data_IF_429114994902
#
_entry.id   IF_429114994902
#
_cell.length_a   1.000
_cell.length_b   1.000
_cell.length_c   1.000
_cell.angle_alpha   90.00
_cell.angle_beta   90.00
_cell.angle_gamma   90.00
#
_symmetry.space_group_name_H-M   'P 1'
#
loop_
_entity.id
_entity.type
_entity.pdbx_description
1 polymer ?
#
# COMPACT_ATOMS: atom_id res chain seq x y z
N UNK A 1 4.15 2.81 -9.95
CA UNK A 1 3.33 2.86 -8.00
C UNK A 1 3.56 3.96 -7.67
N UNK A 2 4.76 4.77 -7.65
CA UNK A 2 4.47 5.91 -6.25
C UNK A 2 3.72 7.44 -6.56
N UNK A 3 3.59 7.47 -8.02
CA UNK A 3 2.57 8.55 -8.06
C UNK A 3 1.03 8.23 -7.26
N UNK A 4 0.44 6.96 -8.39
CA UNK A 4 -0.57 6.34 -7.59
C UNK A 4 -0.86 6.23 -6.43
N UNK A 5 0.11 5.80 -4.96
CA UNK A 5 0.04 5.79 -3.58
C UNK A 5 0.04 7.06 -2.66
N UNK A 6 0.62 8.20 -4.13
CA UNK A 6 0.47 9.76 -3.16
C UNK A 6 -0.80 9.79 -3.92
N UNK A 7 -1.30 9.65 -4.66
CA UNK A 7 -3.12 10.22 -5.35
C UNK A 7 -3.52 9.30 -4.19
N UNK A 8 -3.90 8.71 -4.14
CA UNK A 8 -4.55 7.42 -3.32
C UNK A 8 -4.29 8.06 -1.77
N UNK A 9 -3.36 8.71 -1.43
CA UNK A 9 -3.02 9.11 0.37
C UNK A 9 -3.39 10.74 0.10
N UNK A 10 -3.64 10.84 -1.18
CA UNK A 10 -4.43 12.07 -1.31
C UNK A 10 -5.91 12.25 -0.98
N UNK A 11 -6.64 11.20 -1.60
CA UNK A 11 -7.71 11.04 -2.00
C UNK A 11 -8.23 10.97 -0.70
N UNK A 12 -8.00 10.21 0.45
CA UNK A 12 -8.44 9.66 1.46
C UNK A 12 -6.95 10.81 2.62
N UNK A 13 -7.29 11.56 3.19
CA UNK A 13 -6.55 12.14 4.58
C UNK A 13 -6.22 11.63 5.89
N UNK A 14 -7.03 10.36 5.68
CA UNK A 14 -6.90 9.66 6.95
C UNK A 14 -5.93 8.68 7.09
N UNK A 15 -5.42 8.16 8.44
CA UNK A 15 -4.31 7.38 8.51
C UNK A 15 -4.27 5.93 7.95
N UNK A 16 -3.14 5.79 7.31
CA UNK A 16 -2.88 4.75 6.33
C UNK A 16 -1.72 3.60 7.19
N UNK A 17 -1.62 2.65 6.37
CA UNK A 17 -0.49 1.70 6.35
C UNK A 17 -0.32 1.48 5.29
N UNK A 18 1.10 1.32 4.59
CA UNK A 18 2.02 1.35 3.55
C UNK A 18 2.94 -0.44 3.68
N UNK A 19 2.46 -1.74 2.68
CA UNK A 19 3.95 -2.26 3.41
C UNK A 19 4.29 -2.63 2.10
N UNK A 20 5.67 -2.93 2.33
CA UNK A 20 6.92 -3.14 1.70
C UNK A 20 7.58 -4.25 2.18
N UNK A 21 8.02 -4.83 1.11
CA UNK A 21 8.75 -6.35 1.16
C UNK A 21 10.12 -6.11 1.74
N UNK A 22 10.93 -5.03 1.90
CA UNK A 22 12.27 -4.58 2.14
C UNK A 22 12.38 -3.59 3.04
N UNK A 23 13.25 -3.31 4.44
CA UNK A 23 13.31 -2.74 5.09
C UNK A 23 14.09 -1.54 4.70
N UNK A 24 14.86 -1.48 4.06
CA UNK A 24 15.57 -0.63 2.95
C UNK A 24 14.45 -0.01 2.26
N UNK A 25 13.86 -0.42 1.58
CA UNK A 25 12.77 0.66 0.55
C UNK A 25 11.95 0.87 1.51
N UNK A 26 11.13 0.67 2.66
CA UNK A 26 10.82 1.04 3.68
C UNK A 26 10.73 2.50 4.10
N UNK A 27 12.20 2.64 4.15
CA UNK A 27 13.01 4.11 4.70
C UNK A 27 13.02 4.94 3.56
N UNK A 28 12.92 4.36 2.54
CA UNK A 28 13.44 5.34 1.08
C UNK A 28 12.09 5.61 1.42
N UNK A 29 10.86 5.11 1.14
CA UNK A 29 9.54 5.69 0.88
C UNK A 29 8.81 6.35 1.61
N UNK A 30 9.00 6.17 2.99
CA UNK A 30 9.11 6.94 4.08
C UNK A 30 9.47 8.34 3.69
N UNK A 31 10.75 8.44 3.69
CA UNK A 31 11.48 9.79 3.32
C UNK A 31 10.88 10.19 1.78
N UNK A 32 10.50 9.56 1.03
CA UNK A 32 9.94 10.27 -0.40
C UNK A 32 8.33 10.77 -0.11
N UNK A 33 7.53 10.04 0.73
CA UNK A 33 6.04 10.81 1.38
C UNK A 33 6.29 11.93 2.15
N UNK A 34 7.44 11.90 2.63
CA UNK A 34 7.60 13.38 3.30
C UNK A 34 8.12 14.52 2.79
N UNK A 35 8.94 14.51 1.20
CA UNK A 35 9.39 15.04 0.30
C UNK A 35 8.06 15.75 -0.54
N UNK A 36 7.31 14.73 -0.60
CA UNK A 36 5.83 14.98 -1.18
C UNK A 36 5.04 15.91 -0.64
N UNK A 37 5.45 15.73 0.85
CA UNK A 37 3.98 16.68 1.85
C UNK A 37 3.59 15.91 2.23
N UNK A 38 3.60 14.38 2.66
CA UNK A 38 2.79 13.65 3.23
C UNK A 38 3.55 13.04 4.74
N UNK A 39 2.77 13.10 5.69
CA UNK A 39 3.59 12.75 6.77
C UNK A 39 3.73 11.66 7.16
N UNK A 40 4.74 10.63 7.49
CA UNK A 40 5.31 9.66 7.37
C UNK A 40 6.47 8.81 8.40
N UNK A 41 5.93 7.59 8.64
CA UNK A 41 7.67 7.71 9.41
C UNK A 41 7.45 5.76 8.71
N UNK A 42 8.47 5.31 9.21
CA UNK A 42 9.13 3.82 9.29
C UNK A 42 8.84 2.86 9.95
N UNK A 43 8.69 1.90 9.79
CA UNK A 43 9.07 0.31 11.03
C UNK A 43 9.27 -0.29 10.35
N UNK A 44 10.30 -1.36 11.06
CA UNK A 44 10.79 -2.55 10.02
C UNK A 44 11.60 -3.15 11.74
N UNK A 45 12.26 -4.22 11.01
CA UNK A 45 12.63 -5.34 12.18
C UNK A 45 13.71 -4.91 12.63
N UNK A 46 15.09 -3.76 12.07
CA UNK A 46 16.33 -3.01 12.74
C UNK A 46 15.89 -2.09 13.27
N UNK A 47 14.78 -1.57 13.28
CA UNK A 47 14.85 -0.39 14.21
C UNK A 47 14.89 -0.99 15.73
N UNK A 48 15.39 -0.44 16.63
CA UNK A 48 15.60 -0.41 18.25
C UNK A 48 14.20 -0.98 18.90
N UNK A 49 13.95 -1.42 20.07
CA UNK A 49 12.30 -1.34 20.83
C UNK A 49 12.00 0.05 20.90
N UNK A 50 12.83 0.70 21.51
CA UNK A 50 12.37 2.31 22.02
C UNK A 50 12.32 3.26 20.56
N UNK A 51 12.77 3.12 19.36
CA UNK A 51 12.37 3.42 18.44
C UNK A 51 11.11 3.12 17.66
N UNK A 52 10.73 1.71 18.30
CA UNK A 52 9.54 1.14 17.41
C UNK A 52 8.19 1.65 18.39
N UNK A 53 8.48 1.30 19.81
CA UNK A 53 7.42 2.16 20.54
C UNK A 53 7.09 3.98 20.20
N UNK A 54 8.13 4.61 20.27
CA UNK A 54 8.01 6.13 20.13
C UNK A 54 7.39 6.49 18.56
N UNK A 55 7.47 5.42 17.83
CA UNK A 55 6.86 5.79 16.26
C UNK A 55 5.54 4.95 16.55
N UNK A 56 4.71 3.90 16.93
CA UNK A 56 3.69 3.51 17.26
C UNK A 56 2.88 4.85 18.48
N UNK A 57 3.40 5.12 19.48
CA UNK A 57 3.51 6.57 20.25
C UNK A 57 2.89 8.03 19.52
N UNK A 58 4.02 8.05 18.71
CA UNK A 58 3.53 9.07 17.56
C UNK A 58 2.33 8.98 17.09
N UNK A 59 2.03 7.50 16.02
CA UNK A 59 0.68 7.24 15.11
C UNK A 59 -0.04 7.47 16.01
N UNK A 60 -0.17 6.94 17.10
CA UNK A 60 -2.01 7.19 18.34
C UNK A 60 -2.03 8.36 18.79
N UNK A 61 -1.15 9.49 18.66
CA UNK A 61 -1.09 10.99 18.73
C UNK A 61 -1.49 11.67 17.55
N UNK A 62 -1.63 10.74 16.44
CA UNK A 62 -1.80 11.74 15.32
C UNK A 62 -0.45 12.52 14.88
N UNK A 63 0.31 12.19 14.95
CA UNK A 63 1.56 13.07 14.48
C UNK A 63 2.23 13.02 13.24
N UNK A 64 1.63 11.70 12.54
CA UNK A 64 2.12 11.50 10.97
C UNK A 64 0.83 10.54 11.44
N UNK A 65 0.76 10.64 9.85
CA UNK A 65 -0.95 9.63 9.35
C UNK A 65 -0.26 8.31 8.22
N UNK A 66 0.61 7.98 7.76
CA UNK A 66 0.76 7.29 7.00
C UNK A 66 2.39 6.46 8.03
N UNK A 67 1.48 4.92 8.40
CA UNK A 67 3.37 4.22 8.74
C UNK A 67 3.78 3.50 7.35
N UNK A 68 4.72 3.38 7.17
CA UNK A 68 5.27 2.47 6.24
C UNK A 68 6.23 1.40 6.84
N UNK A 69 5.64 0.16 6.66
CA UNK A 69 5.98 -1.09 7.32
C UNK A 69 6.39 -2.18 6.70
N UNK A 70 7.31 -3.02 7.44
CA UNK A 70 7.41 -4.93 6.59
C UNK A 70 6.45 -5.67 7.31
N UNK A 71 5.89 -6.57 7.13
CA UNK A 71 4.89 -8.13 7.85
C UNK A 71 5.54 -7.89 9.28
N UNK A 72 7.03 -8.52 9.51
CA UNK A 72 7.60 -8.87 10.31
C UNK A 72 7.18 -7.68 11.36
N UNK A 73 7.50 -6.23 10.66
CA UNK A 73 7.15 -5.44 12.23
C UNK A 73 5.83 -4.74 12.61
N UNK A 74 4.99 -4.92 11.34
CA UNK A 74 3.49 -5.00 11.46
C UNK A 74 2.42 -5.87 12.60
N UNK A 75 3.59 -6.73 12.09
CA UNK A 75 2.69 -7.75 13.50
C UNK A 75 2.98 -7.61 14.87
N UNK A 76 1.74 -7.67 15.21
CA UNK A 76 1.60 -7.59 17.11
C UNK A 76 1.58 -5.93 17.28
N UNK A 77 1.26 -5.30 16.47
CA UNK A 77 1.26 -3.79 16.37
C UNK A 77 -0.38 -3.61 16.77
N UNK A 78 -0.22 -2.89 17.70
CA UNK A 78 -1.84 -2.66 18.12
C UNK A 78 -1.92 -1.23 17.54
N UNK A 79 -2.76 -0.94 16.49
CA UNK A 79 -2.41 0.19 15.95
C UNK A 79 -4.24 0.50 15.91
N UNK A 80 -4.54 1.45 16.52
CA UNK A 80 -5.42 2.22 16.44
C UNK A 80 -6.16 2.53 15.07
N UNK A 81 -7.12 2.75 14.64
CA UNK A 81 -7.78 3.20 13.56
C UNK A 81 -7.10 3.80 11.93
N UNK A 82 -6.52 1.98 11.93
CA UNK A 82 -6.02 2.86 10.30
C UNK A 82 -7.04 2.92 9.33
N UNK A 83 -7.79 3.34 8.56
CA UNK A 83 -8.43 3.32 7.37
C UNK A 83 -7.85 2.86 6.43
N UNK A 84 -6.88 3.02 5.87
CA UNK A 84 -6.37 2.74 4.97
C UNK A 84 -5.09 1.84 4.68
N UNK A 85 -5.41 0.63 3.95
CA UNK A 85 -4.42 -0.72 4.06
C UNK A 85 -3.78 -0.35 2.51
N UNK A 86 -2.23 -0.05 2.28
CA UNK A 86 -1.94 -0.07 0.74
C UNK A 86 -0.63 -1.35 1.06
N UNK A 87 -0.96 -2.22 -0.09
CA UNK A 87 0.08 -2.66 -0.36
C UNK A 87 0.66 -2.64 -1.73
N UNK A 88 1.85 -2.04 -1.19
CA UNK A 88 2.78 -0.97 -2.32
C UNK A 88 3.80 -2.15 -3.35
N UNK A 89 3.65 -3.41 -2.21
CA UNK A 89 4.71 -4.47 -2.57
C UNK A 89 3.44 -5.62 -2.82
N UNK A 90 2.91 -6.33 -2.85
CA UNK A 90 1.87 -7.25 -2.81
C UNK A 90 2.94 -8.66 -1.45
N UNK A 91 2.18 -9.20 -0.96
CA UNK A 91 2.91 -9.73 0.24
C UNK A 91 3.45 -11.71 -0.61
N UNK A 92 4.77 -11.85 -0.21
CA UNK A 92 5.30 -12.94 -0.11
C UNK A 92 4.17 -14.47 -0.58
N UNK A 93 3.31 -14.46 0.78
CA UNK A 93 2.11 -15.95 0.70
C UNK A 93 0.91 -14.49 0.64
N UNK A 94 0.12 -14.97 -0.03
CA UNK A 94 -1.41 -15.03 0.07
C UNK A 94 -1.76 -14.75 1.29
N UNK A 95 -1.65 -15.55 2.71
CA UNK A 95 -1.96 -16.10 3.92
C UNK A 95 -1.80 -14.43 4.36
N UNK A 96 -0.77 -13.78 4.10
CA UNK A 96 0.00 -12.55 4.67
C UNK A 96 -1.04 -11.26 4.33
N UNK A 97 -1.62 -11.66 3.55
CA UNK A 97 -2.73 -10.40 2.69
C UNK A 97 -4.16 -10.17 3.79
N UNK A 98 -4.06 -11.19 4.02
CA UNK A 98 -5.42 -11.22 5.17
C UNK A 98 -4.65 -10.58 6.35
N UNK A 99 -3.64 -11.04 7.28
CA UNK A 99 -3.36 -10.10 8.21
C UNK A 99 -2.54 -8.52 7.75
N UNK A 100 -2.49 -8.49 6.73
CA UNK A 100 -2.16 -7.08 6.40
C UNK A 100 -3.78 -6.22 6.13
N UNK A 101 -4.80 -6.53 5.92
CA UNK A 101 -6.20 -6.07 5.33
C UNK A 101 -6.92 -5.86 6.68
N UNK A 102 -6.87 -7.19 7.68
CA UNK A 102 -6.94 -6.80 9.30
C UNK A 102 -6.23 -6.44 9.97
N UNK A 103 -5.69 -4.76 9.09
CA UNK A 103 -5.28 -3.73 10.30
C UNK A 103 -6.21 -2.47 10.39
N UNK A 104 -7.12 -2.64 9.00
CA UNK A 104 -8.22 -2.11 9.10
C UNK A 104 -9.63 -2.30 9.10
N UNK A 105 -10.53 -1.52 8.82
CA UNK A 105 -12.24 -2.16 9.44
C UNK A 105 -11.99 -2.64 10.97
N UNK A 106 -11.63 -2.07 11.26
CA UNK A 106 -11.85 -2.91 12.61
C UNK A 106 -13.47 -2.44 13.87
N UNK A 107 -13.74 -2.76 14.77
CA UNK A 107 -15.06 -2.10 15.10
C UNK A 107 -16.03 -1.98 14.40
N UNK A 108 -16.42 -2.44 13.24
CA UNK A 108 -17.58 -1.63 12.54
C UNK A 108 -17.07 -0.82 11.72
N UNK A 109 -16.23 0.00 11.74
CA UNK A 109 -15.43 0.94 10.89
C UNK A 109 -15.31 0.14 9.36
N UNK A 110 -15.61 1.14 8.13
CA UNK A 110 -15.03 1.06 7.11
C UNK A 110 -13.45 1.14 6.87
N UNK A 111 -13.09 -0.16 6.17
CA UNK A 111 -11.36 -0.01 5.60
C UNK A 111 -11.41 0.15 4.50
N UNK A 112 -10.07 0.89 4.31
CA UNK A 112 -10.00 0.67 2.33
C UNK A 112 -8.68 -0.24 2.22
N UNK A 113 -9.00 -1.17 1.50
CA UNK A 113 -7.53 -1.81 0.89
C UNK A 113 -7.27 -1.88 -0.13
N UNK A 114 -6.06 -1.10 -0.93
CA UNK A 114 -5.21 -0.63 -2.04
C UNK A 114 -4.12 -1.56 -2.35
N UNK A 115 -4.03 -2.56 -3.69
CA UNK A 115 -3.32 -3.29 -4.14
C UNK A 115 -2.44 -2.04 -5.31
N UNK A 116 -1.05 -1.91 -5.48
CA UNK A 116 -0.61 -1.58 -6.21
C UNK A 116 0.27 -2.59 -7.03
N UNK A 117 -0.14 -3.28 -8.39
CA UNK A 117 0.69 -4.15 -8.40
C UNK A 117 1.18 -4.08 -9.88
N UNK A 118 1.86 -4.42 -10.38
CA UNK A 118 2.74 -4.62 -11.97
C UNK A 118 2.26 -5.72 -12.86
N UNK A 119 2.68 -5.45 -14.05
CA UNK A 119 2.07 -6.97 -14.64
C UNK A 119 2.68 -8.37 -14.43
N UNK A 120 4.29 -7.84 -13.33
CA UNK A 120 4.73 -9.07 -13.25
C UNK A 120 4.21 -9.80 -12.10
N UNK A 121 3.14 -8.39 -11.05
CA UNK A 121 2.45 -9.29 -10.20
C UNK A 121 1.39 -10.15 -10.08
N UNK A 122 1.14 -9.84 -11.69
CA UNK A 122 -0.78 -10.39 -11.55
C UNK A 122 -0.99 -12.04 -11.23
N UNK A 123 0.50 -12.99 -11.72
CA UNK A 123 -0.20 -14.32 -10.89
C UNK A 123 -0.29 -14.17 -8.99
N UNK A 124 0.76 -13.02 -8.51
CA UNK A 124 0.80 -13.69 -7.21
C UNK A 124 -0.90 -13.05 -6.65
N UNK A 125 -1.43 -11.95 -7.46
CA UNK A 125 -2.47 -10.96 -7.69
C UNK A 125 -4.13 -11.89 -7.25
N UNK A 126 -3.46 -12.90 -8.70
CA UNK A 126 -4.63 -13.77 -8.77
C UNK A 126 -4.79 -14.71 -7.65
N UNK A 127 -3.55 -15.58 -7.09
CA UNK A 127 -3.58 -16.21 -5.76
C UNK A 127 -4.23 -15.58 -5.01
N UNK A 128 -4.10 -14.63 -4.68
CA UNK A 128 -4.69 -13.31 -3.34
C UNK A 128 -6.23 -13.58 -3.64
N UNK A 129 -6.52 -12.94 -5.14
CA UNK A 129 -7.75 -12.92 -5.03
C UNK A 129 -8.63 -14.15 -4.73
N UNK A 130 -8.11 -15.73 -4.81
CA UNK A 130 -8.47 -16.77 -5.05
C UNK A 130 -8.72 -17.17 -3.70
N UNK A 131 -7.94 -16.34 -2.77
CA UNK A 131 -7.86 -16.90 -1.68
C UNK A 131 -9.01 -16.16 -1.05
N UNK A 132 -8.95 -15.04 -1.29
CA UNK A 132 -10.38 -13.84 -0.19
C UNK A 132 -11.60 -13.89 -1.16
N UNK A 133 -11.54 -14.52 -2.16
CA UNK A 133 -13.03 -15.03 -2.82
C UNK A 133 -13.27 -16.23 -3.56
N UNK A 134 -13.20 -17.34 -3.27
CA UNK A 134 -13.21 -18.96 -4.18
C UNK A 134 -14.17 -18.83 -5.26
N UNK A 135 -15.19 -18.30 -4.51
CA UNK A 135 -16.14 -18.38 -5.90
C UNK A 135 -16.12 -16.96 -6.27
N UNK A 136 -15.25 -16.24 -6.80
CA UNK A 136 -15.12 -14.93 -7.84
C UNK A 136 -15.13 -16.00 -9.21
N UNK A 137 -15.95 -15.00 -10.31
CA UNK A 137 -15.37 -15.78 -11.71
C UNK A 137 -14.18 -15.36 -12.19
N UNK A 138 -12.81 -15.90 -12.45
CA UNK A 138 -11.68 -15.43 -12.52
C UNK A 138 -11.83 -13.80 -13.82
N UNK A 139 -11.89 -13.24 -12.92
CA UNK A 139 -12.08 -11.46 -13.45
C UNK A 139 -11.18 -10.85 -13.49
N UNK A 140 -11.06 -10.16 -14.86
CA UNK A 140 -11.05 -8.78 -15.16
C UNK A 140 -10.71 -7.79 -14.22
N UNK A 141 -9.52 -7.51 -14.18
CA UNK A 141 -8.31 -6.39 -14.20
C UNK A 141 -9.11 -5.75 -14.36
N UNK A 142 -10.03 -4.86 -13.69
CA UNK A 142 -10.22 -3.71 -14.61
C UNK A 142 -9.44 -2.50 -14.18
N UNK A 143 -8.94 -2.95 -15.09
CA UNK A 143 -7.68 -1.62 -16.08
C UNK A 143 -8.08 -0.15 -16.14
N UNK A 144 -7.93 0.67 -15.32
CA UNK A 144 -8.10 1.98 -15.46
C UNK A 144 -7.44 2.33 -16.85
N UNK A 145 -7.73 2.61 -17.75
CA UNK A 145 -7.17 3.15 -19.17
C UNK A 145 -7.06 4.65 -18.93
N UNK A 146 -6.48 5.00 -18.17
CA UNK A 146 -6.10 6.52 -18.71
C UNK A 146 -6.58 7.27 -20.00
N UNK A 147 -7.62 7.44 -20.50
CA UNK A 147 -7.36 7.96 -22.13
C UNK A 147 -6.78 9.68 -21.93
N UNK A 148 -5.92 9.59 -21.72
CA UNK A 148 -4.83 10.85 -22.20
C UNK A 148 -5.00 11.43 -23.65
N UNK A 149 -5.70 12.33 -23.61
CA UNK A 149 -5.90 12.90 -25.42
C UNK A 149 -4.46 12.99 -25.73
N UNK A 150 -4.06 12.45 -27.02
CA UNK A 150 -2.95 12.93 -27.64
C UNK A 150 -2.37 14.27 -28.00
N UNK A 151 -1.36 14.81 -27.46
CA UNK A 151 -0.88 15.96 -28.26
C UNK A 151 0.23 15.16 -29.24
N UNK A 152 0.51 15.26 -29.91
CA UNK A 152 1.49 15.34 -30.99
C UNK A 152 2.76 15.81 -30.50
N UNK A 153 3.78 15.37 -30.21
CA UNK A 153 5.17 15.73 -29.91
C UNK A 153 5.82 14.59 -30.72
N UNK A 154 6.64 14.59 -31.74
CA UNK A 154 8.13 13.82 -31.74
C UNK A 154 8.67 14.11 -31.13
N UNK A 155 9.64 13.36 -30.12
CA UNK A 155 10.63 13.09 -29.60
C UNK A 155 10.88 11.75 -28.85
N UNK A 156 12.35 11.09 -30.07
CA UNK A 156 12.60 9.54 -29.93
C UNK A 156 13.39 9.54 -28.33
N UNK A 157 13.03 9.07 -27.26
CA UNK A 157 13.85 8.40 -26.08
C UNK A 157 13.46 7.27 -25.94
N UNK A 158 13.79 6.33 -25.98
CA UNK A 158 14.31 5.08 -25.70
C UNK A 158 13.62 4.58 -23.78
N UNK A 159 12.81 4.15 -23.39
CA UNK A 159 12.44 4.08 -22.44
C UNK A 159 10.91 2.95 -22.37
N UNK A 160 10.94 1.98 -22.16
CA UNK A 160 10.06 1.05 -21.65
C UNK A 160 9.26 1.25 -20.26
N UNK A 161 7.97 1.34 -20.63
CA UNK A 161 6.96 1.99 -19.43
C UNK A 161 6.48 0.89 -20.01
N UNK A 162 6.67 0.33 -18.10
CA UNK A 162 6.26 -0.48 -17.50
C UNK A 162 4.33 0.46 -17.10
N UNK A 163 3.97 -0.34 -17.82
CA UNK A 163 2.19 0.02 -17.05
C UNK A 163 2.00 -0.43 -16.07
N UNK A 164 1.86 0.14 -15.10
CA UNK A 164 1.36 -0.03 -13.43
C UNK A 164 -0.16 -0.16 -13.05
N UNK A 165 -0.68 -1.12 -12.92
CA UNK A 165 -1.86 -1.04 -12.62
C UNK A 165 -2.16 -1.52 -10.76
N UNK A 166 -3.28 -0.27 -10.38
CA UNK A 166 -4.14 -0.20 -9.18
C UNK A 166 -5.07 -1.15 -9.38
N UNK A 167 -5.26 -1.69 -8.34
CA UNK A 167 -6.40 -2.85 -8.04
C UNK A 167 -7.08 -1.94 -6.81
N UNK A 168 -8.24 -1.93 -6.71
CA UNK A 168 -8.78 -1.15 -5.26
C UNK A 168 -10.48 -2.24 -4.97
N UNK A 169 -9.99 -2.91 -4.04
CA UNK A 169 -10.97 -3.66 -3.06
C UNK A 169 -11.94 -2.31 -2.56
N UNK A 170 -12.76 -2.32 -2.80
CA UNK A 170 -13.78 -1.56 -1.97
C UNK A 170 -15.13 -1.77 -1.37
N UNK A 171 -14.95 -2.11 0.11
CA UNK A 171 -15.97 -2.88 0.67
C UNK A 171 -15.33 -3.70 1.31
N UNK A 172 -14.49 -4.40 2.68
CA UNK A 172 -14.07 -5.55 3.52
C UNK A 172 -15.43 -5.56 4.48
#
# INVERSE_FOLDING_TARGET
KFEMLVDALREHEQSAIVFMNSKFATEKLAKRLKSAGITAEAIHGDLRQNKRERVISNLRDNKFRVLVATDVAARGIDVPHIHQVVNFDLPRQAEDYIHRIGRTGRNGAQGVALNLATRDDMDKLNEIETLINPNAPKSCTSVARENHPAKNHRQKVGGKTRNQIAHMLRNL
#
